data_IF_876509534297
#
_entry.id   IF_876509534297
#
_cell.length_a   1.000
_cell.length_b   1.000
_cell.length_c   1.000
_cell.angle_alpha   90.00
_cell.angle_beta   90.00
_cell.angle_gamma   90.00
#
_symmetry.space_group_name_H-M   'P 1'
#
loop_
_entity.id
_entity.type
_entity.pdbx_description
1 polymer ?
#
# COMPACT_ATOMS: atom_id res chain seq x y z
N UNK A 1 -44.44 -11.35 -48.78
CA UNK A 1 -44.91 -11.02 -47.71
C UNK A 1 -44.41 -11.82 -46.30
N UNK A 2 -43.85 -12.19 -45.78
CA UNK A 2 -43.54 -13.30 -44.77
C UNK A 2 -42.43 -12.29 -43.62
N UNK A 3 -43.32 -11.95 -42.58
CA UNK A 3 -41.55 -11.59 -41.39
C UNK A 3 -41.32 -12.60 -40.88
N UNK A 4 -40.30 -12.47 -40.55
CA UNK A 4 -39.17 -13.61 -39.68
C UNK A 4 -39.10 -12.78 -38.61
N UNK A 5 -39.71 -12.90 -37.70
CA UNK A 5 -39.16 -12.10 -36.05
C UNK A 5 -37.90 -12.56 -35.83
N UNK A 6 -36.71 -12.08 -35.96
CA UNK A 6 -35.35 -12.61 -35.26
C UNK A 6 -35.76 -12.32 -33.59
N UNK A 7 -35.54 -13.33 -32.79
CA UNK A 7 -35.38 -13.11 -31.64
C UNK A 7 -33.86 -13.09 -31.28
N UNK A 8 -33.45 -11.89 -30.53
CA UNK A 8 -32.44 -11.71 -30.48
C UNK A 8 -31.93 -12.01 -28.94
N UNK A 9 -31.25 -13.04 -28.63
CA UNK A 9 -30.57 -13.66 -27.70
C UNK A 9 -30.21 -12.57 -26.95
N UNK A 10 -30.41 -11.82 -25.63
CA UNK A 10 -29.80 -10.99 -25.04
C UNK A 10 -28.65 -11.84 -24.24
N UNK A 11 -27.81 -12.27 -24.65
CA UNK A 11 -26.42 -12.84 -23.54
C UNK A 11 -26.16 -11.84 -22.47
N UNK A 12 -27.04 -12.22 -21.46
CA UNK A 12 -26.74 -11.97 -19.81
C UNK A 12 -24.99 -12.27 -19.83
N UNK A 13 -24.36 -11.17 -20.20
CA UNK A 13 -22.47 -11.67 -19.40
C UNK A 13 -22.79 -12.29 -17.63
N UNK A 14 -22.84 -13.34 -17.24
CA UNK A 14 -22.94 -13.74 -16.00
C UNK A 14 -21.14 -13.55 -15.24
N UNK A 15 -21.46 -12.28 -14.12
CA UNK A 15 -20.22 -12.12 -13.82
C UNK A 15 -19.70 -13.40 -13.12
N UNK A 16 -18.44 -13.97 -13.61
CA UNK A 16 -17.73 -15.12 -12.73
C UNK A 16 -17.36 -14.61 -11.28
N UNK A 17 -17.33 -15.12 -10.33
CA UNK A 17 -17.01 -14.80 -9.02
C UNK A 17 -15.39 -14.99 -9.10
N UNK A 18 -14.92 -13.73 -8.59
CA UNK A 18 -13.17 -13.68 -8.22
C UNK A 18 -12.56 -15.02 -7.15
N UNK A 19 -12.64 -15.61 -7.82
CA UNK A 19 -11.27 -16.79 -6.59
C UNK A 19 -10.10 -15.98 -6.03
N UNK A 20 -10.43 -15.05 -5.18
CA UNK A 20 -9.56 -14.63 -4.16
C UNK A 20 -8.67 -15.82 -4.20
N UNK A 21 -7.24 -15.81 -4.27
CA UNK A 21 -6.40 -16.80 -3.94
C UNK A 21 -5.83 -16.59 -2.38
N UNK A 22 -6.25 -17.93 -1.61
CA UNK A 22 -6.41 -17.68 0.22
C UNK A 22 -5.01 -18.07 0.51
N UNK A 23 -3.77 -16.84 0.78
CA UNK A 23 -3.18 -16.73 1.36
C UNK A 23 -2.92 -15.70 2.34
N UNK A 24 -3.98 -15.16 2.97
CA UNK A 24 -3.98 -13.59 3.29
C UNK A 24 -3.79 -13.21 4.51
N UNK A 25 -2.65 -13.29 4.87
CA UNK A 25 -2.05 -12.51 6.20
C UNK A 25 -2.94 -11.77 6.84
N UNK A 26 -3.53 -10.86 6.38
CA UNK A 26 -4.58 -9.80 5.66
C UNK A 26 -5.65 -10.00 7.38
N UNK A 27 -6.00 -11.17 7.60
CA UNK A 27 -7.26 -11.66 8.48
C UNK A 27 -6.66 -10.92 9.85
N UNK A 28 -5.10 -10.79 9.85
CA UNK A 28 -4.59 -10.84 11.16
C UNK A 28 -3.92 -9.55 11.47
N UNK A 29 -3.53 -9.27 10.02
CA UNK A 29 -3.44 -7.47 9.77
C UNK A 29 -4.82 -6.65 9.45
N UNK A 30 -5.80 -7.05 9.93
CA UNK A 30 -7.16 -6.38 10.12
C UNK A 30 -7.48 -6.68 11.58
N UNK A 31 -7.32 -7.64 12.14
CA UNK A 31 -7.41 -7.58 14.01
C UNK A 31 -6.31 -6.65 14.29
N UNK A 32 -5.38 -6.35 13.64
CA UNK A 32 -4.52 -5.52 14.29
C UNK A 32 -4.63 -3.83 13.90
N UNK A 33 -5.29 -3.52 12.50
CA UNK A 33 -5.63 -2.53 11.99
C UNK A 33 -6.82 -1.75 13.17
N UNK A 34 -7.90 -2.77 13.23
CA UNK A 34 -8.95 -2.67 14.10
C UNK A 34 -8.40 -2.25 15.75
N UNK A 35 -7.56 -2.66 16.11
CA UNK A 35 -7.04 -2.45 17.53
C UNK A 35 -6.31 -1.63 17.77
N UNK A 36 -5.82 -0.61 16.91
CA UNK A 36 -5.09 0.53 17.10
C UNK A 36 -4.89 1.25 18.32
N UNK A 37 -3.67 1.34 18.94
CA UNK A 37 -3.41 1.82 20.22
C UNK A 37 -3.92 3.22 20.68
N UNK A 38 -4.10 4.00 19.56
CA UNK A 38 -4.83 4.81 19.78
C UNK A 38 -6.13 5.14 20.04
N UNK A 39 -7.16 3.90 19.38
CA UNK A 39 -8.47 3.54 19.58
C UNK A 39 -8.34 2.79 21.05
N UNK A 40 -7.16 2.01 21.56
CA UNK A 40 -7.28 1.09 22.44
C UNK A 40 -7.18 2.24 23.97
N UNK A 41 -6.52 3.47 23.65
CA UNK A 41 -6.28 4.57 24.28
C UNK A 41 -8.14 4.86 24.82
N UNK A 42 -8.38 5.29 23.56
CA UNK A 42 -10.02 6.40 23.09
C UNK A 42 -10.79 5.84 24.18
N UNK A 43 -10.80 4.16 24.09
CA UNK A 43 -11.71 2.75 24.36
C UNK A 43 -11.33 2.33 25.70
N UNK A 44 -10.40 2.78 26.52
CA UNK A 44 -9.86 2.81 27.97
C UNK A 44 -10.42 4.66 28.54
N UNK A 45 -10.54 5.27 27.72
CA UNK A 45 -10.88 6.54 28.14
C UNK A 45 -12.54 7.03 27.89
N UNK A 46 -13.06 6.07 27.28
CA UNK A 46 -14.53 5.69 26.93
C UNK A 46 -15.17 4.95 28.02
N UNK A 47 -14.37 3.93 28.61
CA UNK A 47 -14.79 3.14 29.54
C UNK A 47 -14.92 3.80 31.33
N UNK A 48 -13.83 4.89 31.12
CA UNK A 48 -13.87 5.60 32.13
C UNK A 48 -14.95 6.90 32.19
N UNK A 49 -15.38 7.28 30.83
CA UNK A 49 -16.36 8.24 30.96
C UNK A 49 -17.56 7.99 29.72
N UNK A 50 -18.47 7.31 29.99
CA UNK A 50 -19.65 6.89 29.25
C UNK A 50 -20.33 7.84 28.00
N UNK A 51 -20.24 9.02 28.65
CA UNK A 51 -20.87 9.84 27.74
C UNK A 51 -20.30 10.78 26.74
N UNK A 52 -19.24 10.35 26.34
CA UNK A 52 -18.67 10.50 25.31
C UNK A 52 -18.48 9.59 24.57
N UNK A 53 -19.31 8.96 23.83
CA UNK A 53 -19.43 7.57 23.13
C UNK A 53 -19.39 8.52 21.85
N UNK A 54 -18.75 7.65 20.80
CA UNK A 54 -18.95 7.83 19.79
C UNK A 54 -20.20 6.79 19.20
N UNK A 55 -20.68 7.06 18.14
CA UNK A 55 -21.89 6.30 18.02
C UNK A 55 -21.53 5.15 17.29
N UNK A 56 -22.00 3.75 17.23
CA UNK A 56 -21.95 2.55 16.77
C UNK A 56 -21.67 2.40 15.58
N UNK A 57 -22.37 3.37 14.73
CA UNK A 57 -22.15 3.61 12.90
C UNK A 57 -20.50 3.73 12.76
N UNK A 58 -19.70 4.53 13.66
CA UNK A 58 -18.00 4.74 13.32
C UNK A 58 -17.21 3.17 13.09
N UNK A 59 -17.58 2.13 14.15
CA UNK A 59 -16.68 0.81 13.95
C UNK A 59 -17.74 -0.30 12.98
N UNK A 60 -18.72 0.12 12.73
CA UNK A 60 -19.16 -0.62 11.28
C UNK A 60 -18.56 0.47 10.35
N UNK A 61 -18.32 1.48 10.06
CA UNK A 61 -17.54 1.86 8.80
C UNK A 61 -16.22 1.59 8.73
N UNK A 62 -15.24 1.04 9.65
CA UNK A 62 -14.38 0.90 9.30
C UNK A 62 -13.84 -0.52 8.76
N UNK A 63 -14.72 -1.44 9.25
CA UNK A 63 -14.66 -2.65 8.79
C UNK A 63 -15.39 -2.91 7.24
N UNK A 64 -16.13 -1.49 6.69
CA UNK A 64 -16.22 -1.46 5.97
C UNK A 64 -15.22 -0.61 4.57
N UNK A 65 -14.66 -0.11 4.99
CA UNK A 65 -13.58 0.81 4.46
C UNK A 65 -11.91 0.13 4.61
N UNK A 66 -12.50 -1.22 5.51
CA UNK A 66 -11.14 -1.94 4.92
C UNK A 66 -11.91 -3.44 4.24
N UNK A 67 -12.47 -3.63 3.51
CA UNK A 67 -12.81 -4.75 2.47
C UNK A 67 -11.82 -5.45 1.71
N UNK A 68 -11.64 -6.78 1.57
CA UNK A 68 -10.62 -6.93 0.80
C UNK A 68 -10.54 -6.84 -0.47
N UNK A 69 -12.08 -6.61 -1.41
CA UNK A 69 -11.89 -5.97 -2.40
C UNK A 69 -11.63 -4.70 -2.44
N UNK A 70 -11.65 -3.95 -1.72
CA UNK A 70 -11.29 -2.30 -1.94
C UNK A 70 -12.42 -1.49 -2.15
N UNK A 71 -13.62 -2.28 -1.77
CA UNK A 71 -15.25 -1.68 -2.49
C UNK A 71 -15.34 -0.35 -0.95
N UNK A 72 -14.40 0.01 -0.14
CA UNK A 72 -14.21 1.11 0.77
C UNK A 72 -14.48 1.97 -0.08
N UNK A 73 -15.20 3.44 0.42
CA UNK A 73 -15.64 4.90 0.04
C UNK A 73 -14.10 5.21 -0.73
N UNK A 74 -13.65 5.59 -1.46
CA UNK A 74 -12.66 6.01 -2.50
C UNK A 74 -12.37 7.64 -2.43
N UNK A 75 -12.18 7.83 -0.63
CA UNK A 75 -12.36 8.97 -0.49
C UNK A 75 -10.66 9.28 -0.60
N UNK A 76 -10.56 10.76 -1.10
CA UNK A 76 -9.18 11.32 -0.75
C UNK A 76 -9.01 11.69 0.54
N UNK A 77 -7.96 10.68 0.62
CA UNK A 77 -7.13 10.58 2.47
C UNK A 77 -5.96 11.12 2.13
N UNK A 78 -5.35 12.74 2.42
CA UNK A 78 -4.23 13.09 2.93
C UNK A 78 -2.86 11.96 3.28
N UNK A 79 -3.16 11.10 2.87
CA UNK A 79 -1.96 10.15 3.01
C UNK A 79 -2.29 8.61 2.30
N UNK A 80 -1.79 8.34 1.76
CA UNK A 80 -1.80 7.23 1.09
C UNK A 80 -0.58 6.30 1.32
N UNK A 81 -0.78 4.95 1.03
CA UNK A 81 0.55 3.81 0.83
C UNK A 81 0.60 3.37 -0.43
N UNK A 82 2.10 3.10 -0.84
CA UNK A 82 2.14 2.26 -1.72
C UNK A 82 3.19 1.18 -2.00
N UNK A 83 3.19 0.32 -2.72
CA UNK A 83 3.98 -0.78 -2.96
C UNK A 83 4.28 -1.49 -4.49
N UNK A 84 5.46 -1.72 -5.04
CA UNK A 84 5.56 -2.21 -6.23
C UNK A 84 6.17 -3.90 -5.90
N UNK A 85 5.88 -4.44 -6.76
CA UNK A 85 6.73 -5.60 -7.50
C UNK A 85 7.38 -5.90 -8.35
N UNK A 86 8.64 -6.46 -8.59
CA UNK A 86 9.39 -6.26 -9.42
C UNK A 86 10.55 -7.06 -10.63
N UNK A 87 9.94 -7.67 -11.85
CA UNK A 87 10.71 -8.78 -11.92
C UNK A 87 12.39 -8.11 -12.84
N UNK A 88 12.63 -9.16 -12.91
CA UNK A 88 13.93 -8.96 -13.99
C UNK A 88 14.12 -9.05 -15.48
N UNK A 89 14.73 -8.19 -15.55
CA UNK A 89 14.46 -8.27 -17.88
C UNK A 89 15.91 -7.94 -17.86
N UNK A 90 16.16 -8.59 -19.57
CA UNK A 90 17.25 -8.12 -20.07
C UNK A 90 18.26 -9.01 -20.11
N UNK A 91 19.75 -9.00 -20.04
CA UNK A 91 20.81 -9.82 -19.75
C UNK A 91 21.18 -9.36 -18.87
N UNK A 92 21.37 -8.11 -18.07
CA UNK A 92 21.72 -7.87 -16.88
C UNK A 92 20.74 -8.03 -15.54
N UNK A 93 19.33 -8.77 -15.61
CA UNK A 93 18.43 -9.05 -15.01
C UNK A 93 18.11 -7.88 -14.23
N UNK A 94 17.78 -6.56 -14.89
CA UNK A 94 17.34 -5.04 -14.05
C UNK A 94 16.58 -5.40 -13.71
N UNK A 95 16.16 -4.71 -12.89
CA UNK A 95 14.92 -4.91 -12.09
C UNK A 95 13.80 -3.88 -13.03
N UNK A 96 12.86 -4.37 -13.33
CA UNK A 96 11.37 -3.76 -14.00
C UNK A 96 9.96 -3.76 -13.02
N UNK A 97 9.32 -2.86 -13.07
CA UNK A 97 7.88 -2.48 -12.75
C UNK A 97 7.00 -3.80 -13.46
N UNK A 98 6.24 -4.59 -12.32
CA UNK A 98 5.77 -5.82 -12.77
C UNK A 98 4.04 -5.55 -12.44
N UNK A 99 4.38 -4.97 -10.88
CA UNK A 99 2.95 -4.77 -10.19
C UNK A 99 2.94 -3.58 -9.37
N UNK A 100 2.03 -2.61 -9.13
CA UNK A 100 1.75 -1.73 -8.62
C UNK A 100 0.58 -1.43 -7.47
N UNK A 101 0.53 -1.44 -6.15
CA UNK A 101 -0.51 -1.53 -5.45
C UNK A 101 -0.10 0.01 -4.76
N UNK A 102 -1.76 0.57 -4.79
CA UNK A 102 -2.04 2.21 -4.30
C UNK A 102 -3.27 1.87 -3.13
N UNK A 103 -2.79 2.06 -1.43
CA UNK A 103 -4.01 1.96 -0.60
C UNK A 103 -4.07 3.51 0.06
N UNK A 104 -5.16 3.98 0.53
CA UNK A 104 -5.66 5.03 1.12
C UNK A 104 -5.28 4.93 2.75
N UNK A 105 -5.58 5.47 3.41
CA UNK A 105 -5.34 5.75 4.53
C UNK A 105 -6.12 4.98 5.58
N UNK A 106 -7.16 4.44 5.01
CA UNK A 106 -8.06 3.18 5.58
C UNK A 106 -7.36 1.80 5.41
N UNK A 107 -6.79 1.51 4.20
CA UNK A 107 -6.46 0.36 3.42
C UNK A 107 -6.94 0.16 2.71
N UNK A 108 -8.20 0.33 2.15
CA UNK A 108 -8.50 0.55 1.05
C UNK A 108 -7.81 0.47 -0.57
N UNK A 109 -7.89 -0.38 -0.93
CA UNK A 109 -7.31 -0.33 -2.45
C UNK A 109 -7.78 0.68 -3.58
N UNK A 110 -6.69 1.99 -3.85
CA UNK A 110 -7.06 2.34 -4.90
C UNK A 110 -6.44 2.14 -6.03
N UNK A 111 -5.35 1.81 -6.37
CA UNK A 111 -5.19 1.06 -7.56
C UNK A 111 -4.38 0.27 -6.92
N UNK A 112 -4.68 -0.92 -7.92
CA UNK A 112 -3.83 -2.51 -7.69
C UNK A 112 -3.29 -2.91 -9.69
N UNK A 113 -2.74 -2.72 -9.97
CA UNK A 113 -2.35 -3.46 -11.39
C UNK A 113 -0.87 -4.32 -11.79
N UNK A 114 -1.04 -4.69 -12.50
CA UNK A 114 -0.23 -5.40 -13.33
C UNK A 114 0.43 -4.62 -14.76
N UNK A 115 1.92 -4.59 -14.70
CA UNK A 115 2.82 -3.43 -15.27
C UNK A 115 3.17 -4.21 -16.67
N UNK A 116 3.33 -3.90 -17.86
CA UNK A 116 4.29 -4.53 -18.61
C UNK A 116 5.29 -3.94 -18.51
N UNK A 117 6.19 -5.34 -18.61
CA UNK A 117 7.96 -4.82 -18.45
C UNK A 117 8.11 -4.00 -19.71
N UNK A 118 9.30 -3.35 -19.74
CA UNK A 118 10.02 -2.41 -21.36
C UNK A 118 10.38 -3.98 -21.84
N UNK A 119 11.03 -5.04 -21.39
CA UNK A 119 11.98 -5.45 -22.19
C UNK A 119 11.19 -7.19 -21.76
N UNK A 120 11.62 -8.36 -22.48
CA UNK A 120 11.76 -10.12 -21.72
C UNK A 120 12.05 -9.53 -20.66
N UNK A 121 11.15 -10.42 -20.05
CA UNK A 121 11.11 -11.31 -18.48
C UNK A 121 11.98 -12.11 -18.54
N UNK A 122 13.22 -12.32 -17.72
CA UNK A 122 14.35 -12.75 -17.73
C UNK A 122 14.03 -14.02 -16.31
N UNK A 123 13.80 -12.67 -14.92
CA UNK A 123 13.53 -13.65 -13.61
C UNK A 123 12.14 -13.04 -13.04
N UNK A 124 11.50 -14.09 -13.21
CA UNK A 124 10.05 -13.21 -12.46
C UNK A 124 10.01 -13.23 -11.02
N UNK A 125 11.30 -13.38 -10.45
CA UNK A 125 11.53 -13.23 -8.75
C UNK A 125 10.42 -13.65 -8.23
N UNK A 126 9.47 -15.07 -8.36
CA UNK A 126 7.88 -15.44 -8.02
C UNK A 126 7.89 -15.63 -6.56
N UNK A 127 8.93 -16.09 -5.87
CA UNK A 127 9.21 -16.48 -4.37
C UNK A 127 9.67 -15.14 -3.58
N UNK A 128 9.89 -13.99 -4.32
CA UNK A 128 9.74 -12.42 -3.61
C UNK A 128 8.31 -11.95 -4.52
N UNK A 129 8.51 -11.79 -5.39
CA UNK A 129 7.55 -10.83 -6.32
C UNK A 129 5.95 -11.17 -6.31
N UNK A 130 5.75 -12.65 -5.88
CA UNK A 130 4.28 -13.60 -6.35
C UNK A 130 4.15 -13.19 -7.77
N UNK A 131 5.10 -12.40 -8.53
CA UNK A 131 4.72 -12.51 -10.22
C UNK A 131 4.94 -13.00 -10.89
N UNK A 132 3.83 -14.20 -11.39
CA UNK A 132 4.11 -15.08 -12.74
C UNK A 132 3.78 -14.60 -14.09
N UNK A 133 4.18 -15.73 -15.32
CA UNK A 133 4.09 -15.29 -16.93
C UNK A 133 2.74 -14.93 -16.85
N UNK A 134 1.66 -15.91 -16.25
CA UNK A 134 0.26 -15.69 -17.10
C UNK A 134 -0.40 -13.98 -16.21
N UNK A 135 0.34 -13.58 -15.28
CA UNK A 135 0.14 -12.04 -14.50
C UNK A 135 0.23 -11.02 -15.60
N UNK A 136 1.43 -11.42 -16.57
CA UNK A 136 1.76 -10.28 -17.41
C UNK A 136 1.35 -10.58 -18.28
N UNK A 137 0.30 -10.94 -18.66
CA UNK A 137 -0.52 -11.25 -20.06
C UNK A 137 -2.19 -10.62 -20.53
N UNK A 138 -2.49 -10.20 -21.07
CA UNK A 138 -3.94 -9.71 -21.76
C UNK A 138 -4.51 -8.87 -21.65
N UNK A 139 -5.74 -8.50 -21.27
CA UNK A 139 -6.11 -6.51 -21.57
C UNK A 139 -6.11 -6.03 -20.23
N UNK A 140 -5.47 -6.28 -19.25
CA UNK A 140 -5.64 -6.08 -18.08
C UNK A 140 -4.06 -5.62 -17.85
N UNK A 141 -2.99 -5.81 -18.80
CA UNK A 141 -1.85 -5.72 -18.12
C UNK A 141 -2.22 -4.23 -18.48
N UNK A 142 -1.40 -3.70 -17.99
CA UNK A 142 -1.22 -1.82 -18.02
C UNK A 142 -0.27 -1.39 -18.35
N UNK A 143 0.40 -0.16 -19.76
CA UNK A 143 1.19 0.29 -20.36
C UNK A 143 2.10 0.96 -18.63
N UNK A 144 3.41 0.89 -18.46
CA UNK A 144 3.92 1.78 -17.32
C UNK A 144 3.50 3.54 -17.47
N UNK A 145 3.04 3.70 -18.51
CA UNK A 145 3.03 5.28 -19.07
C UNK A 145 1.25 5.34 -18.54
N UNK A 146 0.56 4.69 -18.60
CA UNK A 146 -1.06 4.55 -17.70
C UNK A 146 -0.72 4.33 -16.05
N UNK A 147 0.23 3.62 -15.90
CA UNK A 147 0.32 3.43 -14.40
C UNK A 147 0.98 4.90 -13.57
N UNK A 148 1.77 5.34 -14.21
CA UNK A 148 2.29 6.54 -14.25
C UNK A 148 1.19 7.50 -13.88
N UNK A 149 0.46 7.85 -14.74
CA UNK A 149 -0.63 8.69 -14.80
C UNK A 149 -1.53 8.24 -13.80
N UNK A 150 -2.24 7.34 -13.19
CA UNK A 150 -2.89 7.04 -12.35
C UNK A 150 -2.25 7.45 -10.77
N UNK A 151 -0.97 6.90 -10.66
CA UNK A 151 0.02 6.85 -9.79
C UNK A 151 -0.12 8.16 -9.27
N UNK A 152 0.43 9.23 -10.28
CA UNK A 152 0.84 10.70 -10.18
C UNK A 152 -0.13 11.25 -9.60
N UNK A 153 -1.72 11.25 -10.13
CA UNK A 153 -3.29 11.66 -9.64
C UNK A 153 -3.55 11.12 -7.80
N UNK A 154 -2.79 10.06 -8.31
CA UNK A 154 -3.71 9.51 -6.57
C UNK A 154 -2.46 9.72 -6.17
N UNK A 155 -1.17 10.31 -5.60
CA UNK A 155 0.10 10.65 -4.75
C UNK A 155 0.27 12.27 -4.76
N UNK A 156 -0.64 13.04 -5.76
CA UNK A 156 -0.32 14.55 -6.14
C UNK A 156 -0.56 15.16 -4.77
N UNK A 157 -0.06 15.82 -3.94
CA UNK A 157 -0.28 16.78 -2.77
C UNK A 157 -0.63 16.08 -1.54
N UNK A 158 -0.27 14.68 -1.65
CA UNK A 158 -0.12 13.68 -0.21
C UNK A 158 0.61 13.35 0.14
N UNK A 159 1.24 12.70 1.60
CA UNK A 159 2.26 12.08 2.69
C UNK A 159 1.51 10.68 1.14
N UNK A 160 2.91 10.24 1.00
CA UNK A 160 3.15 8.96 0.35
C UNK A 160 4.16 7.90 1.51
N UNK A 161 3.79 7.03 2.15
CA UNK A 161 4.13 6.04 3.26
C UNK A 161 4.89 4.91 2.28
N UNK A 162 6.17 3.90 2.24
CA UNK A 162 6.10 2.87 1.78
C UNK A 162 7.29 2.44 2.70
N UNK A 163 8.11 1.45 2.00
CA UNK A 163 8.90 0.67 2.70
C UNK A 163 10.71 -0.05 1.80
N UNK A 164 11.79 0.99 1.76
CA UNK A 164 12.23 1.57 1.19
C UNK A 164 12.36 1.84 -0.10
N UNK A 165 11.06 2.48 -0.37
CA UNK A 165 10.23 3.51 -1.26
C UNK A 165 10.88 4.04 -2.65
N UNK A 166 12.23 4.25 -2.41
CA UNK A 166 12.97 4.67 -3.15
C UNK A 166 13.79 4.00 -4.61
N UNK A 167 13.30 2.80 -4.30
CA UNK A 167 13.01 1.45 -5.39
C UNK A 167 12.33 1.84 -5.81
N UNK A 168 10.42 1.57 -5.44
CA UNK A 168 9.83 1.91 -5.65
C UNK A 168 9.47 2.93 -7.15
N UNK A 169 9.94 4.15 -6.50
CA UNK A 169 10.02 4.99 -7.23
C UNK A 169 11.37 5.26 -8.62
N UNK A 170 12.03 4.24 -8.39
CA UNK A 170 12.98 4.19 -9.55
C UNK A 170 12.21 3.45 -10.73
N UNK A 171 11.75 2.11 -10.23
CA UNK A 171 10.59 1.32 -11.02
C UNK A 171 9.88 1.96 -11.34
N UNK A 172 9.26 2.78 -11.02
CA UNK A 172 8.12 3.78 -11.58
C UNK A 172 8.66 4.66 -12.74
N UNK A 173 9.82 5.07 -12.74
CA UNK A 173 10.50 6.46 -13.23
C UNK A 173 10.24 7.74 -12.57
N UNK A 174 9.49 7.79 -11.30
CA UNK A 174 9.00 9.06 -11.14
C UNK A 174 9.52 9.50 -9.47
N UNK A 175 9.14 10.97 -9.01
CA UNK A 175 9.66 11.43 -8.10
C UNK A 175 8.75 12.47 -7.17
N UNK A 176 8.33 11.89 -6.23
CA UNK A 176 7.62 12.56 -5.23
C UNK A 176 8.72 13.46 -4.30
N UNK A 177 7.80 14.92 -3.67
CA UNK A 177 8.47 15.89 -2.88
C UNK A 177 9.07 14.99 -1.65
N UNK A 178 10.26 15.33 -1.14
CA UNK A 178 11.01 14.37 -0.27
C UNK A 178 10.14 14.88 1.20
N UNK A 179 9.47 15.92 1.37
CA UNK A 179 9.03 16.29 2.64
C UNK A 179 7.62 15.58 2.77
N UNK A 180 7.14 14.87 1.64
CA UNK A 180 6.10 14.55 1.40
C UNK A 180 5.83 12.83 1.62
N UNK A 181 7.13 12.00 1.77
CA UNK A 181 7.67 10.62 1.49
C UNK A 181 7.48 10.19 3.27
N UNK A 182 7.39 9.29 3.87
CA UNK A 182 7.10 8.73 4.81
C UNK A 182 8.12 6.71 4.65
N UNK A 183 8.99 7.30 4.85
CA UNK A 183 9.83 5.45 4.40
C UNK A 183 9.95 4.90 5.76
N UNK A 184 9.23 3.93 5.88
CA UNK A 184 9.85 3.17 7.04
C UNK A 184 11.19 2.19 6.88
N UNK A 185 11.44 2.43 6.13
CA UNK A 185 12.74 1.74 5.76
C UNK A 185 14.08 2.71 6.69
N UNK A 186 13.75 3.77 6.73
CA UNK A 186 14.58 4.85 7.03
C UNK A 186 14.35 5.93 8.00
N UNK A 187 12.80 5.55 8.82
CA UNK A 187 12.42 5.98 10.17
C UNK A 187 13.59 5.61 11.16
N UNK A 188 14.27 7.18 11.84
CA UNK A 188 15.38 6.69 12.70
C UNK A 188 15.04 5.67 13.89
N UNK A 189 13.77 5.27 14.41
CA UNK A 189 13.12 4.77 15.49
C UNK A 189 13.26 3.04 14.74
N UNK A 190 13.16 2.77 13.68
CA UNK A 190 12.96 1.88 13.31
C UNK A 190 14.24 1.12 12.28
N UNK A 191 15.53 1.61 12.70
CA UNK A 191 16.79 1.67 11.85
C UNK A 191 17.53 0.94 12.76
N UNK A 192 18.50 0.04 12.85
CA UNK A 192 19.63 -0.49 13.37
C UNK A 192 20.61 0.14 13.48
N UNK A 193 21.61 0.21 14.08
CA UNK A 193 22.71 0.75 14.29
C UNK A 193 23.85 -0.79 14.18
N UNK A 194 24.55 -0.30 13.16
CA UNK A 194 25.72 -1.32 12.37
C UNK A 194 27.08 -0.35 12.48
N UNK A 195 28.07 -0.72 13.41
CA UNK A 195 29.07 0.26 13.66
C UNK A 195 28.62 1.65 13.32
N UNK A 196 29.01 2.30 12.53
CA UNK A 196 29.15 3.56 12.17
C UNK A 196 28.24 3.86 11.11
N UNK A 197 27.12 3.18 10.82
CA UNK A 197 26.22 3.31 10.23
C UNK A 197 24.73 2.93 10.34
N UNK A 198 23.67 3.37 10.26
CA UNK A 198 22.43 3.55 10.07
C UNK A 198 21.62 2.34 9.15
N UNK A 199 21.31 1.18 9.31
CA UNK A 199 20.77 0.18 8.59
C UNK A 199 19.53 0.02 8.44
N UNK A 200 18.43 -0.06 7.34
CA UNK A 200 16.75 -0.53 7.52
C UNK A 200 17.04 -1.99 8.11
N UNK A 201 15.63 -2.39 8.57
CA UNK A 201 15.23 -3.51 8.86
C UNK A 201 14.42 -4.39 7.95
N UNK A 202 14.12 -5.14 7.81
CA UNK A 202 13.31 -5.95 6.72
C UNK A 202 11.74 -5.46 7.21
N UNK A 203 10.63 -5.11 6.30
CA UNK A 203 9.47 -4.46 6.82
C UNK A 203 8.73 -5.85 7.97
N UNK A 204 8.87 -6.83 7.25
CA UNK A 204 8.50 -8.62 8.29
C UNK A 204 9.21 -8.18 9.58
N UNK A 205 10.36 -7.68 9.81
CA UNK A 205 11.01 -7.71 11.17
C UNK A 205 10.15 -6.65 11.82
N UNK A 206 10.07 -5.60 11.25
CA UNK A 206 9.18 -4.62 12.12
C UNK A 206 8.07 -4.83 12.17
N UNK A 207 7.38 -5.27 11.42
CA UNK A 207 6.07 -5.78 11.69
C UNK A 207 5.94 -6.89 12.79
N UNK A 208 6.97 -7.63 13.02
CA UNK A 208 7.50 -8.77 14.19
C UNK A 208 7.54 -7.88 15.60
N UNK A 209 8.36 -6.86 15.14
CA UNK A 209 8.65 -6.18 16.71
C UNK A 209 7.72 -5.01 17.01
N UNK A 210 6.96 -4.53 16.11
CA UNK A 210 6.14 -3.96 16.67
C UNK A 210 4.61 -4.28 16.96
N UNK A 211 4.22 -5.38 16.13
CA UNK A 211 2.96 -6.01 16.74
C UNK A 211 2.62 -7.25 16.74
N UNK A 212 3.75 -8.10 17.42
CA UNK A 212 4.34 -9.82 17.89
C UNK A 212 3.51 -10.07 17.25
N UNK A 213 3.69 -10.17 15.73
CA UNK A 213 2.62 -11.02 14.48
C UNK A 213 3.78 -10.83 13.52
N UNK A 214 4.29 -12.51 13.17
CA UNK A 214 4.72 -12.97 11.90
C UNK A 214 3.71 -12.26 10.79
N UNK A 215 3.99 -11.12 9.83
CA UNK A 215 3.11 -11.03 8.87
C UNK A 215 4.23 -10.86 7.77
N UNK A 216 3.52 -11.23 6.16
CA UNK A 216 4.18 -11.33 5.17
C UNK A 216 5.10 -12.74 5.46
N UNK A 217 4.58 -13.77 5.87
CA UNK A 217 5.36 -15.29 5.20
C UNK A 217 4.86 -15.55 3.98
N UNK A 218 6.05 -15.84 3.16
CA UNK A 218 5.85 -16.59 1.29
C UNK A 218 6.14 -15.58 0.93
N UNK A 219 5.72 -15.67 -0.47
CA UNK A 219 5.39 -14.71 -1.80
C UNK A 219 4.86 -13.46 -1.35
N UNK A 220 5.52 -12.27 -1.61
CA UNK A 220 4.55 -11.20 -1.54
C UNK A 220 3.92 -10.62 -1.86
N UNK A 221 2.78 -9.48 -1.58
CA UNK A 221 1.94 -9.23 -2.57
C UNK A 221 1.49 -7.39 -1.41
N UNK A 222 1.92 -6.71 -3.07
CA UNK A 222 1.83 -5.42 -2.50
C UNK A 222 0.79 -4.61 -2.34
N UNK A 223 -0.24 -5.59 -2.31
CA UNK A 223 -1.42 -4.72 -1.17
C UNK A 223 -1.18 -4.94 0.06
N UNK A 224 -0.98 -5.90 0.44
CA UNK A 224 -0.29 -6.38 1.89
C UNK A 224 0.87 -5.54 2.58
N UNK A 225 1.35 -5.49 1.66
CA UNK A 225 2.89 -4.44 2.15
C UNK A 225 2.44 -3.27 1.78
N UNK A 226 1.61 -2.57 0.96
CA UNK A 226 1.38 -1.50 1.24
C UNK A 226 0.88 -0.98 2.75
N UNK A 227 -0.18 -1.37 2.74
CA UNK A 227 -1.22 -1.81 4.18
C UNK A 227 -0.55 -1.81 5.40
N UNK A 228 0.83 -3.07 5.22
CA UNK A 228 1.79 -3.27 6.02
C UNK A 228 2.42 -1.97 6.77
N UNK A 229 2.90 -1.20 5.65
CA UNK A 229 3.51 0.08 5.76
C UNK A 229 2.85 1.19 6.74
N UNK A 230 1.61 1.25 6.03
CA UNK A 230 0.68 2.04 6.54
C UNK A 230 0.62 2.04 8.27
N UNK A 231 0.53 0.46 8.76
CA UNK A 231 0.38 0.30 9.73
C UNK A 231 1.61 0.94 10.73
N UNK A 232 2.65 0.84 10.42
CA UNK A 232 4.10 0.63 11.22
C UNK A 232 3.74 2.97 11.46
N UNK A 233 3.56 3.22 9.83
CA UNK A 233 3.34 4.68 9.71
C UNK A 233 2.28 5.66 11.05
N UNK A 234 0.91 4.61 10.61
CA UNK A 234 -0.06 4.85 11.96
C UNK A 234 0.35 4.97 13.68
N UNK A 235 1.08 3.91 14.15
CA UNK A 235 1.33 3.61 14.83
C UNK A 235 2.51 4.68 15.35
N UNK A 236 3.39 5.45 14.78
CA UNK A 236 4.30 6.43 15.18
C UNK A 236 3.72 8.07 14.54
N UNK A 237 2.55 8.43 14.01
CA UNK A 237 1.97 9.33 13.33
C UNK A 237 2.46 10.45 13.69
N UNK A 238 1.99 10.85 15.29
CA UNK A 238 2.27 11.94 16.03
C UNK A 238 3.49 12.51 15.79
N UNK A 239 4.69 11.35 16.18
CA UNK A 239 6.12 11.29 16.84
C UNK A 239 6.71 11.71 15.44
N UNK A 240 6.46 11.01 14.38
CA UNK A 240 7.16 11.02 12.95
C UNK A 240 7.06 12.43 12.32
N UNK A 241 5.58 12.77 12.11
CA UNK A 241 5.04 14.34 12.32
C UNK A 241 5.50 15.17 12.54
N UNK A 242 5.61 15.18 13.88
CA UNK A 242 6.18 16.34 15.04
C UNK A 242 7.41 16.32 14.47
N UNK A 243 8.75 15.26 14.76
CA UNK A 243 9.98 15.41 13.97
C UNK A 243 9.94 16.37 12.35
N UNK A 244 9.52 15.92 11.83
CA UNK A 244 9.31 16.61 10.42
C UNK A 244 9.26 17.83 9.98
N UNK A 245 8.59 18.63 11.29
CA UNK A 245 7.58 20.06 11.22
C UNK A 245 9.09 20.31 11.83
N UNK A 246 9.32 19.78 13.21
CA UNK A 246 10.43 20.58 13.70
C UNK A 246 11.91 20.80 13.13
N UNK A 247 12.29 19.72 11.90
CA UNK A 247 13.33 19.44 10.75
C UNK A 247 12.97 20.93 10.20
N UNK A 248 11.90 21.21 9.58
CA UNK A 248 11.07 22.25 9.12
C UNK A 248 11.49 23.74 9.17
N UNK A 249 11.01 23.70 10.72
CA UNK A 249 10.99 25.31 11.07
C UNK A 249 12.96 25.52 11.64
N UNK A 250 13.72 24.38 12.10
CA UNK A 250 14.72 24.55 11.79
C UNK A 250 15.17 24.86 10.20
N UNK A 251 15.27 24.06 9.51
CA UNK A 251 15.96 24.73 8.26
C UNK A 251 15.44 26.29 7.69
N UNK A 252 14.33 26.72 8.08
CA UNK A 252 13.99 27.61 7.81
C UNK A 252 14.55 28.79 8.67
N UNK A 253 15.06 28.40 9.93
CA UNK A 253 15.52 29.85 10.55
C UNK A 253 17.38 29.25 9.45
N UNK A 254 18.19 28.72 9.47
CA UNK A 254 19.28 28.61 8.97
C UNK A 254 19.21 29.20 7.62
N UNK A 255 18.39 29.46 6.73
CA UNK A 255 18.16 29.74 5.68
C UNK A 255 17.87 31.20 5.15
N UNK A 256 16.63 31.90 6.23
CA UNK A 256 16.79 33.23 7.06
C UNK A 256 17.59 34.14 6.87
N UNK A 257 18.87 33.64 7.01
CA UNK A 257 19.95 34.96 7.60
C UNK A 257 20.86 34.81 6.39
#
# INVERSE_FOLDING_TARGET
>A
MVKKETKEKTATKEAHPKKAKIGSNWESMKKLILRNPAEAKRRRLREENPEKSVSPKTLVNLEALLNPDGSGTASDTPVVAIDCEMVGVGPNNESALARISIVNYYGAILYDSFVKPPSAVTDYRTQWSGIRPEDLEGDRVVTLREAQDVADRLMKNRIVVGHSISNDFEALMMHHPRRLIRDTAYYRPFMRKWKNKWLPHKLQYLLKREFGTAIQEGEHDSIDDARATLLLYKKYRVEWENEIKKKEKTKHRKHGK
#
